data_IF_804549455500
#
_entry.id   IF_804549455500
#
_cell.length_a   1.000
_cell.length_b   1.000
_cell.length_c   1.000
_cell.angle_alpha   90.00
_cell.angle_beta   90.00
_cell.angle_gamma   90.00
#
_symmetry.space_group_name_H-M   'P 1'
#
loop_
_entity.id
_entity.type
_entity.pdbx_description
1 polymer ?
#
# COMPACT_ATOMS: atom_id res chain seq x y z
N UNK A 1 -36.70 3.84 -5.03
CA UNK A 1 -35.60 4.11 -6.01
C UNK A 1 -33.81 3.67 -5.76
N UNK A 2 -33.73 3.53 -4.43
CA UNK A 2 -32.45 3.19 -3.98
C UNK A 2 -32.18 1.61 -3.81
N UNK A 3 -33.57 0.94 -3.68
CA UNK A 3 -33.17 -0.46 -3.36
C UNK A 3 -32.87 -1.40 -4.41
N UNK A 4 -33.05 -0.66 -5.83
CA UNK A 4 -33.16 -1.51 -6.97
C UNK A 4 -31.82 -1.50 -7.83
N UNK A 5 -31.00 -0.68 -7.12
CA UNK A 5 -29.32 -0.27 -7.54
C UNK A 5 -28.44 -1.23 -6.96
N UNK A 6 -28.92 -1.42 -5.67
CA UNK A 6 -28.00 -2.22 -4.85
C UNK A 6 -28.15 -4.00 -5.18
N UNK A 7 -29.34 -4.24 -5.71
CA UNK A 7 -29.64 -6.04 -5.99
C UNK A 7 -29.43 -5.64 -7.43
N UNK A 8 -29.13 -4.87 -8.23
CA UNK A 8 -28.53 -4.97 -9.97
C UNK A 8 -26.78 -4.99 -9.63
N UNK A 9 -26.49 -4.16 -8.51
CA UNK A 9 -24.64 -4.25 -8.24
C UNK A 9 -24.52 -6.01 -7.52
N UNK A 10 -25.27 -6.28 -6.50
CA UNK A 10 -24.94 -7.76 -6.30
C UNK A 10 -25.24 -8.84 -7.27
N UNK A 11 -26.02 -8.75 -7.80
CA UNK A 11 -26.78 -9.55 -8.99
C UNK A 11 -25.61 -9.63 -10.09
N UNK A 12 -24.91 -8.83 -10.41
CA UNK A 12 -23.93 -8.51 -11.11
C UNK A 12 -22.66 -9.25 -10.83
N UNK A 13 -22.44 -8.61 -9.30
CA UNK A 13 -21.15 -9.59 -8.71
C UNK A 13 -21.49 -10.99 -8.81
N UNK A 14 -22.62 -11.93 -8.50
CA UNK A 14 -22.67 -13.22 -8.43
C UNK A 14 -23.07 -13.67 -9.79
N UNK A 15 -23.22 -13.09 -10.83
CA UNK A 15 -23.34 -13.36 -12.45
C UNK A 15 -21.85 -13.63 -12.54
N UNK A 16 -20.61 -12.25 -12.53
CA UNK A 16 -19.33 -12.27 -12.85
C UNK A 16 -18.54 -13.57 -11.97
N UNK A 17 -19.02 -13.82 -11.21
CA UNK A 17 -18.42 -14.80 -10.06
C UNK A 17 -18.73 -16.02 -10.90
N UNK A 18 -19.93 -16.66 -11.54
CA UNK A 18 -20.50 -17.90 -11.92
C UNK A 18 -19.95 -18.17 -13.57
N UNK A 19 -19.44 -17.12 -13.86
CA UNK A 19 -19.43 -17.50 -15.05
C UNK A 19 -17.85 -18.12 -15.73
N UNK A 20 -16.76 -17.36 -14.52
CA UNK A 20 -15.26 -18.07 -14.66
C UNK A 20 -14.79 -19.17 -13.38
N UNK A 21 -15.73 -20.18 -12.69
CA UNK A 21 -15.60 -21.28 -11.89
C UNK A 21 -15.86 -22.30 -12.79
N UNK A 22 -14.88 -22.37 -14.02
CA UNK A 22 -14.26 -23.31 -14.32
C UNK A 22 -13.54 -23.97 -13.20
N UNK A 23 -14.13 -25.06 -12.53
CA UNK A 23 -13.31 -25.89 -11.70
C UNK A 23 -12.02 -26.18 -12.38
N UNK A 24 -11.26 -25.33 -11.74
CA UNK A 24 -9.16 -25.83 -11.50
C UNK A 24 -9.59 -26.11 -10.20
N UNK A 25 -9.85 -27.80 -10.14
CA UNK A 25 -9.75 -28.33 -8.96
C UNK A 25 -8.58 -27.91 -8.62
N UNK A 26 -8.38 -27.51 -7.69
CA UNK A 26 -6.49 -27.28 -6.97
C UNK A 26 -6.11 -28.45 -6.99
N UNK A 27 -5.10 -28.72 -7.64
CA UNK A 27 -4.61 -30.36 -7.67
C UNK A 27 -4.27 -29.78 -6.10
N UNK A 28 -3.87 -31.38 -5.63
CA UNK A 28 -3.07 -31.66 -4.38
C UNK A 28 -1.92 -30.85 -4.33
N UNK A 29 -1.13 -30.61 -5.34
CA UNK A 29 -0.08 -30.22 -5.92
C UNK A 29 0.65 -28.23 -5.73
N UNK A 30 -1.19 -27.80 -6.34
CA UNK A 30 -1.23 -26.15 -5.97
C UNK A 30 -1.41 -26.02 -4.32
N UNK A 31 -1.98 -26.90 -3.07
CA UNK A 31 -2.11 -26.79 -2.14
C UNK A 31 -0.31 -26.30 -1.43
N UNK A 32 0.30 -26.18 -1.40
CA UNK A 32 1.84 -25.98 -1.03
C UNK A 32 1.64 -24.56 -0.93
N UNK A 33 1.35 -23.95 -0.65
CA UNK A 33 1.60 -22.38 -0.49
C UNK A 33 2.01 -23.21 1.14
N UNK A 34 3.55 -22.15 1.10
CA UNK A 34 4.17 -22.01 2.54
C UNK A 34 4.31 -20.25 2.66
N UNK A 35 3.41 -20.00 3.86
CA UNK A 35 3.60 -18.60 3.43
C UNK A 35 5.14 -18.31 4.81
N UNK A 36 6.23 -17.87 3.63
CA UNK A 36 7.53 -17.39 4.66
C UNK A 36 6.93 -16.38 4.52
N UNK A 37 6.53 -15.86 4.46
CA UNK A 37 6.73 -13.86 4.76
C UNK A 37 7.42 -13.24 3.83
N UNK A 38 7.63 -12.30 4.48
CA UNK A 38 8.68 -10.98 4.02
C UNK A 38 10.04 -10.63 4.78
N UNK A 39 10.12 -9.38 4.29
CA UNK A 39 11.44 -8.42 5.14
C UNK A 39 10.72 -7.71 6.24
N UNK A 40 9.39 -7.68 5.91
CA UNK A 40 8.08 -6.65 6.89
C UNK A 40 7.17 -7.51 7.93
N UNK A 41 7.14 -8.68 7.61
CA UNK A 41 6.31 -9.85 8.22
C UNK A 41 5.95 -11.15 8.01
N UNK A 42 6.79 -11.96 9.09
CA UNK A 42 7.18 -13.27 8.86
C UNK A 42 5.69 -13.81 8.37
N UNK A 43 4.85 -13.69 8.66
CA UNK A 43 3.28 -14.57 7.58
C UNK A 43 2.55 -13.06 7.09
N UNK A 44 2.21 -13.56 5.76
CA UNK A 44 1.58 -12.22 4.81
C UNK A 44 0.05 -12.25 5.82
N UNK A 45 -0.87 -12.91 6.29
CA UNK A 45 -1.83 -13.05 6.41
C UNK A 45 -2.20 -12.22 8.23
N UNK A 46 -1.16 -11.79 8.78
CA UNK A 46 -1.07 -11.15 9.68
C UNK A 46 -0.10 -9.84 9.63
N UNK A 47 0.38 -9.54 8.37
CA UNK A 47 1.10 -8.53 7.85
C UNK A 47 0.38 -6.89 8.06
N UNK A 48 1.18 -5.92 9.10
CA UNK A 48 0.43 -5.07 9.39
C UNK A 48 0.51 -3.81 8.42
N UNK A 49 1.31 -3.92 6.81
CA UNK A 49 1.02 -3.21 6.03
C UNK A 49 -0.53 -3.60 5.10
N UNK A 50 -0.88 -2.52 4.61
CA UNK A 50 -2.12 -2.49 4.28
C UNK A 50 -1.79 -2.48 2.55
N UNK A 51 -1.22 -2.35 1.86
CA UNK A 51 -0.30 -3.16 0.25
C UNK A 51 0.78 -4.20 0.44
N UNK A 52 0.32 -5.11 0.07
CA UNK A 52 1.97 -5.80 0.01
C UNK A 52 2.82 -5.35 -1.09
N UNK A 53 4.09 -5.27 -0.72
CA UNK A 53 5.47 -4.81 -1.06
C UNK A 53 5.60 -5.75 -2.59
N UNK A 54 4.78 -6.51 -2.59
CA UNK A 54 5.03 -7.35 -3.88
C UNK A 54 3.96 -6.68 -5.24
N UNK A 55 2.57 -6.43 -4.24
CA UNK A 55 1.73 -6.01 -5.35
C UNK A 55 2.27 -4.48 -5.73
N UNK A 56 2.42 -3.62 -4.72
CA UNK A 56 2.62 -2.29 -5.38
C UNK A 56 4.10 -1.72 -4.60
N UNK A 57 5.35 -2.43 -5.15
CA UNK A 57 6.71 -1.80 -5.06
C UNK A 57 7.09 -0.18 -4.54
N UNK A 58 6.06 0.62 -5.15
CA UNK A 58 6.39 2.20 -5.68
C UNK A 58 5.31 2.59 -4.29
N UNK A 59 4.43 1.73 -4.08
CA UNK A 59 3.44 2.40 -2.51
C UNK A 59 4.62 2.35 -1.64
N UNK A 60 5.65 1.15 -1.47
CA UNK A 60 6.21 0.54 -0.23
C UNK A 60 7.27 1.41 0.54
N UNK A 61 7.96 1.77 -1.46
CA UNK A 61 9.27 3.01 -1.21
C UNK A 61 9.08 4.24 -0.52
N UNK A 62 7.38 5.04 -1.20
CA UNK A 62 6.96 5.99 -0.63
C UNK A 62 6.70 5.61 0.82
N UNK A 63 5.89 5.66 1.00
CA UNK A 63 5.47 5.10 2.68
C UNK A 63 6.54 5.20 3.82
N UNK A 64 8.08 4.31 3.23
CA UNK A 64 9.25 4.58 4.22
C UNK A 64 9.77 5.92 3.53
N UNK A 65 9.68 6.55 2.84
CA UNK A 65 10.34 7.98 2.48
C UNK A 65 9.58 9.04 3.06
N UNK A 66 8.03 8.74 3.49
CA UNK A 66 7.25 9.24 3.86
C UNK A 66 7.19 9.38 5.29
N UNK A 67 7.31 7.79 5.95
CA UNK A 67 8.20 8.00 7.24
C UNK A 67 9.28 8.67 8.23
N UNK A 68 10.06 8.51 7.33
CA UNK A 68 11.65 9.39 7.42
C UNK A 68 11.28 10.82 7.05
N UNK A 69 10.94 11.30 6.39
CA UNK A 69 10.96 12.49 5.73
C UNK A 69 9.93 13.23 7.11
N UNK A 70 8.54 12.69 7.80
CA UNK A 70 7.99 13.13 8.85
C UNK A 70 8.71 12.71 10.44
N UNK A 71 9.56 11.91 10.57
CA UNK A 71 10.57 11.78 11.38
C UNK A 71 11.64 13.10 11.69
N UNK A 72 12.60 13.32 10.15
CA UNK A 72 12.78 14.40 10.13
C UNK A 72 12.49 15.64 10.62
N UNK A 73 11.49 15.88 10.15
CA UNK A 73 10.49 17.06 10.55
C UNK A 73 10.33 17.44 11.86
N UNK A 74 9.57 15.93 12.91
CA UNK A 74 9.42 16.13 14.09
C UNK A 74 10.47 16.74 15.08
N UNK A 75 11.98 16.18 14.50
CA UNK A 75 13.11 16.14 14.91
C UNK A 75 13.59 17.80 15.00
N UNK A 76 13.44 17.86 13.53
CA UNK A 76 13.80 19.43 13.44
C UNK A 76 13.19 20.41 14.22
N UNK A 77 11.39 19.92 14.23
CA UNK A 77 10.69 20.73 15.48
C UNK A 77 10.93 20.87 16.69
N UNK A 78 12.10 19.93 17.18
CA UNK A 78 12.43 19.53 18.50
C UNK A 78 13.80 20.55 18.27
N UNK A 79 14.14 21.46 17.50
CA UNK A 79 15.78 22.10 17.52
C UNK A 79 16.61 21.52 17.30
N UNK A 80 16.81 20.20 16.50
CA UNK A 80 17.68 19.53 15.96
C UNK A 80 18.25 20.59 14.46
N UNK A 81 19.94 20.72 14.61
CA UNK A 81 20.49 21.42 13.39
C UNK A 81 20.51 19.95 12.03
N UNK A 82 19.94 20.59 11.01
CA UNK A 82 20.11 20.29 9.74
C UNK A 82 21.35 18.97 9.80
N UNK A 83 22.71 19.38 10.35
CA UNK A 83 23.51 18.56 10.45
C UNK A 83 23.91 17.22 11.39
N UNK A 84 23.02 17.94 12.40
CA UNK A 84 22.68 16.80 13.06
C UNK A 84 21.56 15.87 12.54
N UNK A 85 20.57 16.27 12.06
CA UNK A 85 19.70 15.53 11.46
C UNK A 85 20.75 14.34 10.18
N UNK A 86 21.50 15.26 9.47
CA UNK A 86 22.04 14.35 7.99
C UNK A 86 22.74 13.36 8.90
N UNK A 87 23.67 13.57 9.74
CA UNK A 87 24.07 12.41 10.34
C UNK A 87 23.13 11.22 11.43
N UNK A 88 21.92 11.72 12.02
CA UNK A 88 20.97 10.82 12.59
C UNK A 88 20.29 9.93 11.67
N UNK A 89 20.04 10.42 10.90
CA UNK A 89 19.57 9.86 9.47
C UNK A 89 19.88 8.87 8.49
N UNK A 90 21.66 9.13 8.17
CA UNK A 90 22.70 9.00 7.33
C UNK A 90 22.19 9.10 5.64
N UNK A 91 21.63 10.41 5.74
CA UNK A 91 20.97 11.29 4.61
C UNK A 91 21.91 12.45 4.08
N UNK A 92 21.85 12.64 3.02
CA UNK A 92 22.62 14.00 2.75
C UNK A 92 21.58 15.42 3.11
N UNK A 93 22.45 16.38 3.60
CA UNK A 93 21.79 17.59 3.93
C UNK A 93 20.55 18.35 3.07
N UNK A 94 21.23 18.43 1.77
CA UNK A 94 19.77 18.33 0.59
C UNK A 94 18.67 17.71 1.12
N UNK A 95 18.74 16.10 1.56
CA UNK A 95 17.54 15.43 1.70
C UNK A 95 16.45 16.23 2.68
N UNK A 96 17.17 16.50 3.98
CA UNK A 96 16.83 16.97 5.13
C UNK A 96 16.19 18.38 4.78
N UNK A 97 16.44 19.18 4.10
CA UNK A 97 15.89 20.08 3.67
C UNK A 97 15.19 20.05 2.71
N UNK A 98 14.75 18.93 1.83
CA UNK A 98 13.58 18.71 1.05
C UNK A 98 12.43 19.02 1.93
N UNK A 99 13.10 17.28 2.90
CA UNK A 99 12.20 16.61 4.17
C UNK A 99 11.24 17.81 4.97
N UNK A 100 12.29 18.71 5.16
CA UNK A 100 11.52 20.05 6.01
C UNK A 100 10.42 20.64 5.20
N UNK A 101 11.08 21.01 4.14
CA UNK A 101 10.33 21.96 3.14
C UNK A 101 9.01 21.37 2.65
N UNK A 102 8.67 20.45 2.19
CA UNK A 102 7.53 19.22 1.95
C UNK A 102 6.67 19.13 3.41
N UNK A 103 6.60 19.04 4.78
CA UNK A 103 6.01 19.23 5.60
C UNK A 103 5.61 20.19 5.83
N UNK A 104 6.24 21.14 5.44
CA UNK A 104 5.77 23.05 5.82
C UNK A 104 4.48 23.08 4.74
N UNK A 105 4.15 22.38 4.27
CA UNK A 105 2.93 22.14 2.89
C UNK A 105 2.21 21.24 2.84
N UNK A 106 2.18 20.22 3.68
CA UNK A 106 1.37 19.22 3.24
C UNK A 106 0.83 18.87 4.45
N UNK A 107 -0.16 18.08 4.81
CA UNK A 107 -0.56 17.00 5.76
C UNK A 107 -0.86 15.84 5.18
N UNK A 108 0.20 14.91 4.89
CA UNK A 108 -0.05 13.51 4.09
C UNK A 108 -0.67 12.58 5.03
N UNK A 109 -1.99 12.81 5.29
CA UNK A 109 -2.74 11.64 5.81
C UNK A 109 -2.76 10.50 4.28
N UNK A 110 -2.48 9.17 4.79
CA UNK A 110 -3.02 8.54 3.91
C UNK A 110 -4.24 8.20 4.22
N UNK A 111 -4.68 8.99 3.34
CA UNK A 111 -6.24 8.64 3.19
C UNK A 111 -6.87 6.92 2.80
N UNK A 112 -7.48 6.77 3.72
CA UNK A 112 -8.05 5.52 3.68
C UNK A 112 -8.83 5.16 1.89
N UNK A 113 -9.37 6.22 1.15
CA UNK A 113 -9.90 6.30 -0.14
C UNK A 113 -8.81 6.03 -1.27
N UNK A 114 -7.83 6.53 -1.21
CA UNK A 114 -6.15 6.41 -2.09
C UNK A 114 -5.67 5.18 -2.46
N UNK A 115 -5.80 4.35 -0.45
CA UNK A 115 -5.32 2.95 -0.84
C UNK A 115 -6.13 2.18 -1.05
N UNK A 116 -7.28 2.46 -1.18
CA UNK A 116 -8.33 1.49 -1.44
C UNK A 116 -8.38 1.85 -3.24
N UNK A 117 -7.81 2.83 -4.22
CA UNK A 117 -7.90 3.08 -5.45
C UNK A 117 -6.39 1.82 -5.82
N UNK A 118 -5.73 2.16 -5.04
CA UNK A 118 -4.20 1.62 -4.97
C UNK A 118 -4.92 -0.05 -5.52
N UNK A 119 -5.47 -0.77 -4.60
CA UNK A 119 -5.74 -2.39 -4.04
C UNK A 119 -6.50 -2.50 -5.70
N UNK A 120 -7.48 -2.07 -5.74
CA UNK A 120 -8.48 -2.48 -7.29
C UNK A 120 -7.40 -2.29 -8.15
N UNK A 121 -6.62 -1.30 -8.25
CA UNK A 121 -6.08 -0.79 -9.69
C UNK A 121 -5.68 -2.29 -10.48
N UNK A 122 -4.62 -3.56 -9.27
CA UNK A 122 -4.51 -4.43 -9.62
C UNK A 122 -5.51 -5.18 -10.59
N UNK A 123 -6.50 -5.32 -9.86
CA UNK A 123 -7.78 -5.96 -10.66
C UNK A 123 -8.11 -5.30 -11.54
N UNK A 124 -8.39 -4.23 -11.99
CA UNK A 124 -8.45 -3.82 -13.29
C UNK A 124 -7.53 -4.19 -14.46
N UNK A 125 -6.44 -4.57 -14.02
CA UNK A 125 -5.81 -5.14 -15.03
C UNK A 125 -5.89 -6.49 -15.64
N UNK A 126 -6.13 -7.18 -14.59
CA UNK A 126 -6.41 -8.37 -14.86
C UNK A 126 -7.90 -8.87 -15.97
N UNK A 127 -9.04 -7.68 -15.71
CA UNK A 127 -10.54 -7.78 -16.07
C UNK A 127 -10.08 -7.10 -17.74
N UNK A 128 -9.10 -6.94 -18.05
CA UNK A 128 -8.92 -5.81 -19.35
C UNK A 128 -8.19 -6.94 -20.56
N UNK A 129 -7.98 -8.64 -19.84
CA UNK A 129 -7.37 -9.13 -20.70
C UNK A 129 -7.71 -10.36 -21.13
N UNK A 130 -9.34 -10.05 -20.93
CA UNK A 130 -10.41 -10.89 -21.32
C UNK A 130 -10.83 -10.75 -22.40
#
# INVERSE_FOLDING_TARGET
MFYIIRTNVLINMTSYYKNELKNHELSSEDSNYFDTGCKYSPTCLNCPLPICIYDDPNFFKNFIKESRDKSIFQDYEKGMSVKELSIKYEVSIRTIQRSIKLDSSAETTLNNKDISKRIYKKFNSYSSSS
#
